data_IF_381073169920
#
_entry.id   IF_381073169920
#
_cell.length_a   1.000
_cell.length_b   1.000
_cell.length_c   1.000
_cell.angle_alpha   90.00
_cell.angle_beta   90.00
_cell.angle_gamma   90.00
#
_symmetry.space_group_name_H-M   'P 1'
#
loop_
_entity.id
_entity.type
_entity.pdbx_description
1 polymer ?
#
# COMPACT_ATOMS: atom_id res chain seq x y z
N UNK A 1 -2.99 -2.53 -34.08
CA UNK A 1 -2.57 -1.70 -34.53
C UNK A 1 -1.10 -1.90 -34.19
N UNK A 2 -0.79 -1.43 -35.12
CA UNK A 2 0.87 -0.70 -35.42
C UNK A 2 1.21 -0.17 -33.69
N UNK A 3 2.45 -0.71 -33.10
CA UNK A 3 2.93 0.23 -31.92
C UNK A 3 3.26 1.83 -32.46
N UNK A 4 2.53 2.44 -32.52
CA UNK A 4 2.91 3.77 -32.91
C UNK A 4 4.14 4.19 -32.56
N UNK A 5 5.28 4.68 -33.22
CA UNK A 5 6.23 5.08 -32.50
C UNK A 5 6.00 6.72 -32.53
N UNK A 6 5.06 6.77 -31.85
CA UNK A 6 4.24 8.16 -31.15
C UNK A 6 5.71 8.98 -30.69
N UNK A 7 6.39 10.17 -31.54
CA UNK A 7 6.69 11.47 -30.89
C UNK A 7 6.75 11.39 -29.59
N UNK A 8 7.55 11.05 -28.63
CA UNK A 8 7.30 11.31 -26.95
C UNK A 8 7.37 12.98 -26.58
N UNK A 9 6.63 13.69 -27.01
CA UNK A 9 6.36 15.52 -26.78
C UNK A 9 6.83 15.84 -25.03
N UNK A 10 6.90 17.30 -25.04
CA UNK A 10 6.64 17.84 -23.78
C UNK A 10 5.49 17.69 -23.25
N UNK A 11 4.03 17.58 -23.97
CA UNK A 11 2.59 16.98 -23.38
C UNK A 11 2.89 15.86 -22.89
N UNK A 12 3.09 14.77 -23.63
CA UNK A 12 3.34 13.20 -23.01
C UNK A 12 4.15 13.20 -21.75
N UNK A 13 5.44 13.97 -21.69
CA UNK A 13 6.09 14.15 -20.47
C UNK A 13 5.53 14.40 -19.02
N UNK A 14 4.38 15.96 -19.00
CA UNK A 14 3.41 16.08 -18.39
C UNK A 14 2.69 15.36 -17.90
N UNK A 15 1.76 14.76 -18.96
CA UNK A 15 0.90 14.17 -18.48
C UNK A 15 1.48 12.61 -17.83
N UNK A 16 2.38 12.21 -17.93
CA UNK A 16 2.98 10.85 -17.27
C UNK A 16 3.66 11.71 -15.87
N UNK A 17 3.29 12.60 -15.45
CA UNK A 17 3.52 13.26 -13.84
C UNK A 17 5.45 13.95 -14.01
N UNK A 18 5.81 13.20 -15.52
CA UNK A 18 7.53 13.67 -14.70
C UNK A 18 7.93 15.42 -15.84
N UNK A 19 9.17 16.00 -14.79
CA UNK A 19 9.61 17.18 -15.01
C UNK A 19 10.43 16.79 -16.17
N UNK A 20 10.95 17.94 -16.84
CA UNK A 20 11.71 18.10 -17.53
C UNK A 20 13.16 17.52 -16.84
N UNK A 21 13.55 18.03 -15.84
CA UNK A 21 14.88 17.48 -15.46
C UNK A 21 14.89 15.78 -15.18
N UNK A 22 13.84 15.40 -14.70
CA UNK A 22 13.33 14.19 -14.44
C UNK A 22 13.91 12.93 -16.14
N UNK A 23 13.04 13.84 -17.18
CA UNK A 23 12.94 13.25 -18.62
C UNK A 23 14.76 13.14 -19.32
N UNK A 24 15.25 14.29 -18.97
CA UNK A 24 16.88 14.68 -18.98
C UNK A 24 17.58 13.14 -18.61
N UNK A 25 17.21 12.69 -17.21
CA UNK A 25 18.08 11.85 -16.27
C UNK A 25 17.67 10.28 -16.50
N UNK A 26 16.63 10.45 -17.58
CA UNK A 26 16.01 9.27 -17.96
C UNK A 26 16.06 8.69 -19.56
N UNK A 27 16.56 9.49 -19.99
CA UNK A 27 17.34 9.36 -21.62
C UNK A 27 18.92 9.49 -21.31
N UNK A 28 19.47 10.40 -20.55
CA UNK A 28 21.00 9.40 -19.80
C UNK A 28 21.24 8.13 -19.28
N UNK A 29 20.32 7.75 -18.36
CA UNK A 29 20.16 6.25 -17.57
C UNK A 29 20.14 5.41 -19.67
N UNK A 30 19.36 5.60 -20.15
CA UNK A 30 18.80 4.62 -21.33
C UNK A 30 20.19 4.81 -22.37
N UNK A 31 20.47 6.12 -22.20
CA UNK A 31 21.41 6.47 -23.83
C UNK A 31 20.82 6.57 -25.15
N UNK A 32 19.19 6.61 -25.29
CA UNK A 32 18.17 6.70 -25.92
C UNK A 32 17.02 7.18 -25.89
N UNK A 33 16.14 7.41 -26.22
CA UNK A 33 14.72 7.66 -26.47
C UNK A 33 13.59 6.41 -25.57
N UNK A 34 12.99 6.49 -24.61
CA UNK A 34 12.29 5.66 -24.04
C UNK A 34 10.92 5.07 -25.59
N UNK A 35 10.63 3.99 -25.36
CA UNK A 35 9.40 4.41 -26.03
C UNK A 35 7.87 4.70 -24.73
N UNK A 36 7.05 4.70 -25.33
CA UNK A 36 5.64 4.51 -24.33
C UNK A 36 5.28 4.08 -23.15
N UNK A 37 5.21 2.50 -23.55
CA UNK A 37 6.39 1.63 -22.09
C UNK A 37 6.75 2.04 -21.18
N UNK A 38 8.16 2.71 -21.74
CA UNK A 38 9.34 2.81 -21.03
C UNK A 38 8.98 3.53 -20.33
N UNK A 39 8.44 5.26 -20.50
CA UNK A 39 8.17 6.06 -20.50
C UNK A 39 6.92 6.48 -19.15
N UNK A 40 6.08 5.23 -19.44
CA UNK A 40 4.64 4.23 -17.92
C UNK A 40 5.60 4.31 -16.88
N UNK A 41 6.45 3.49 -16.81
CA UNK A 41 7.03 2.47 -16.41
C UNK A 41 8.23 3.71 -15.31
N UNK A 42 8.79 4.31 -16.00
CA UNK A 42 9.69 5.58 -14.97
C UNK A 42 8.67 6.32 -14.83
N UNK A 43 7.29 6.86 -15.17
CA UNK A 43 6.81 7.83 -14.52
C UNK A 43 6.06 6.89 -13.02
N UNK A 44 5.41 5.64 -13.24
CA UNK A 44 4.85 5.16 -11.94
C UNK A 44 5.99 5.11 -11.16
N UNK A 45 7.13 4.17 -11.64
CA UNK A 45 8.34 4.14 -10.29
C UNK A 45 8.86 5.15 -9.83
N UNK A 46 8.96 6.69 -10.51
CA UNK A 46 9.59 8.03 -10.04
C UNK A 46 8.16 8.65 -9.67
N UNK A 47 7.30 8.43 -9.18
CA UNK A 47 6.10 9.25 -8.69
C UNK A 47 6.63 9.21 -7.39
N UNK A 48 5.46 10.30 -7.08
CA UNK A 48 5.94 10.79 -5.35
C UNK A 48 5.64 9.31 -4.49
N UNK A 49 4.59 8.40 -5.00
CA UNK A 49 3.97 7.50 -4.01
C UNK A 49 4.59 6.24 -4.50
N UNK A 50 5.73 6.13 -5.34
CA UNK A 50 6.82 4.77 -5.43
C UNK A 50 7.84 5.02 -4.53
N UNK A 51 8.21 6.60 -4.89
CA UNK A 51 9.48 6.82 -5.00
C UNK A 51 10.03 7.69 -3.59
N UNK A 52 8.92 7.99 -3.09
CA UNK A 52 9.11 9.15 -2.09
C UNK A 52 10.48 10.22 -1.95
N UNK A 53 10.18 10.46 -3.24
CA UNK A 53 11.42 11.39 -3.64
C UNK A 53 11.62 12.88 -3.21
N UNK A 54 10.37 13.15 -2.49
CA UNK A 54 10.59 14.79 -1.40
C UNK A 54 10.31 14.55 -0.14
N UNK A 55 10.74 12.88 0.06
CA UNK A 55 10.42 12.58 1.64
C UNK A 55 11.28 11.66 1.96
N UNK A 56 12.06 11.30 1.19
CA UNK A 56 13.08 9.84 1.39
C UNK A 56 14.19 10.08 2.68
N UNK A 57 15.32 11.57 1.71
CA UNK A 57 15.47 12.57 2.58
C UNK A 57 15.40 12.66 4.08
N UNK A 58 14.58 12.23 4.68
CA UNK A 58 13.42 13.11 5.71
C UNK A 58 13.23 11.65 6.71
N UNK A 59 12.79 10.72 6.14
CA UNK A 59 12.68 9.43 5.94
C UNK A 59 13.73 8.61 6.71
N UNK A 60 14.82 8.87 6.30
CA UNK A 60 16.43 8.18 6.90
C UNK A 60 16.60 8.56 7.79
N UNK A 61 15.74 9.91 8.27
CA UNK A 61 16.39 10.53 9.88
C UNK A 61 15.71 9.55 10.93
N UNK A 62 14.63 8.84 10.82
CA UNK A 62 13.74 7.98 11.62
C UNK A 62 14.98 7.22 12.02
N UNK A 63 14.78 6.60 13.39
CA UNK A 63 15.73 5.40 13.89
C UNK A 63 14.70 4.01 13.00
N UNK A 64 15.38 3.55 12.63
CA UNK A 64 14.50 2.04 12.50
C UNK A 64 15.66 1.09 12.37
N UNK A 65 16.26 1.08 13.83
CA UNK A 65 17.29 0.09 14.36
C UNK A 65 17.22 -0.29 15.64
N UNK A 66 16.72 -1.33 16.41
CA UNK A 66 16.46 -1.15 17.74
C UNK A 66 16.79 -3.15 18.11
N UNK A 67 17.03 -3.30 19.35
CA UNK A 67 16.96 -4.44 20.13
C UNK A 67 15.87 -5.58 19.49
N UNK A 68 15.06 -5.10 19.08
CA UNK A 68 13.80 -6.00 18.63
C UNK A 68 13.35 -5.55 17.24
N UNK A 69 13.96 -4.74 16.64
CA UNK A 69 13.96 -5.09 15.18
C UNK A 69 14.51 -5.91 14.07
N UNK A 70 13.45 -6.78 13.78
CA UNK A 70 13.95 -7.89 13.00
C UNK A 70 14.32 -7.26 11.49
N UNK A 71 13.33 -6.70 10.76
CA UNK A 71 12.83 -6.25 9.57
C UNK A 71 12.90 -4.54 9.76
N UNK A 72 13.65 -3.73 9.45
CA UNK A 72 13.28 -2.44 9.07
C UNK A 72 13.36 -1.91 7.81
N UNK A 73 13.26 -0.90 7.37
CA UNK A 73 12.96 -0.14 5.87
C UNK A 73 13.13 -1.18 4.65
N UNK A 74 12.32 -1.15 3.75
CA UNK A 74 13.29 -2.04 2.18
C UNK A 74 12.23 -3.44 1.90
N UNK A 75 11.35 -3.55 3.03
CA UNK A 75 10.72 -4.82 2.52
C UNK A 75 9.09 -4.30 2.77
N UNK A 76 8.72 -5.72 2.41
CA UNK A 76 6.69 -4.84 2.40
C UNK A 76 5.98 -4.18 3.74
N UNK A 77 6.44 -5.05 4.99
CA UNK A 77 6.56 -4.40 6.07
C UNK A 77 7.36 -4.61 7.31
N UNK A 78 7.55 -3.88 8.31
CA UNK A 78 7.93 -3.75 9.77
C UNK A 78 8.22 -4.95 10.60
N UNK A 79 8.62 -6.01 10.82
CA UNK A 79 8.64 -7.06 11.48
C UNK A 79 9.83 -6.34 13.35
N UNK A 80 9.38 -6.82 14.27
CA UNK A 80 9.49 -6.38 15.33
C UNK A 80 9.59 -8.44 16.31
N UNK A 81 10.29 -8.75 17.01
CA UNK A 81 10.48 -9.76 18.16
C UNK A 81 9.90 -9.37 19.34
N UNK A 82 9.21 -10.48 19.55
CA UNK A 82 7.94 -10.28 20.63
C UNK A 82 8.41 -11.38 21.78
N UNK A 83 9.66 -11.83 21.21
CA UNK A 83 10.05 -13.11 22.22
C UNK A 83 9.50 -14.47 21.56
N UNK A 84 10.77 -15.76 22.46
CA UNK A 84 10.40 -16.91 21.78
C UNK A 84 10.54 -16.80 20.35
N UNK A 85 10.02 -17.70 19.63
CA UNK A 85 9.72 -17.87 18.07
C UNK A 85 8.72 -17.11 17.67
N UNK A 86 8.04 -15.95 18.09
CA UNK A 86 7.67 -15.24 17.56
C UNK A 86 7.41 -13.95 17.39
N UNK A 87 7.20 -13.04 15.88
CA UNK A 87 7.50 -12.01 15.61
C UNK A 87 6.28 -11.25 15.25
N UNK A 88 5.72 -10.06 15.05
CA UNK A 88 5.09 -9.25 14.75
C UNK A 88 5.49 -8.38 13.08
N UNK A 89 4.52 -8.62 12.32
CA UNK A 89 4.49 -7.81 10.92
C UNK A 89 3.70 -7.03 10.88
N UNK A 90 4.08 -5.48 10.51
CA UNK A 90 2.63 -5.08 10.52
C UNK A 90 3.38 -3.70 9.21
N UNK A 91 2.26 -3.12 8.99
CA UNK A 91 2.69 -1.99 7.87
C UNK A 91 1.21 -0.70 8.06
N UNK A 92 1.37 0.12 7.95
CA UNK A 92 0.06 1.39 7.99
C UNK A 92 0.74 2.36 6.62
N UNK A 93 -0.45 2.10 5.89
CA UNK A 93 -0.27 3.44 4.79
C UNK A 93 -1.49 3.62 4.34
N UNK A 94 -1.01 4.87 3.80
CA UNK A 94 -2.24 5.97 3.48
C UNK A 94 -2.90 5.62 2.11
N UNK A 95 -4.30 5.58 1.71
CA UNK A 95 -5.15 5.20 0.92
C UNK A 95 -6.20 6.81 0.15
N UNK A 96 -5.51 8.02 0.77
CA UNK A 96 -6.50 9.45 0.54
C UNK A 96 -7.02 9.85 -0.41
N UNK A 97 -5.97 9.57 -1.71
CA UNK A 97 -6.63 9.90 -2.80
C UNK A 97 -8.27 9.27 -3.67
N UNK A 98 -7.39 8.04 -3.42
CA UNK A 98 -8.73 6.91 -3.96
C UNK A 98 -9.62 6.99 -3.31
N UNK A 99 -10.17 7.35 -2.04
CA UNK A 99 -11.09 7.10 -1.17
C UNK A 99 -11.99 8.75 -1.19
N UNK A 100 -11.07 9.57 -1.63
CA UNK A 100 -11.66 11.11 -1.85
C UNK A 100 -12.38 10.81 -3.23
N UNK A 101 -11.72 10.18 -4.42
CA UNK A 101 -12.56 10.11 -5.75
C UNK A 101 -13.86 9.02 -5.55
N UNK A 102 -13.77 7.45 -5.00
CA UNK A 102 -14.44 6.63 -4.85
C UNK A 102 -14.15 6.25 -3.43
N UNK A 103 -14.99 6.76 -2.37
CA UNK A 103 -14.71 6.22 -1.41
C UNK A 103 -14.61 5.18 -0.27
N UNK A 104 -15.71 4.11 -1.36
CA UNK A 104 -15.97 2.84 -0.92
C UNK A 104 -15.16 1.90 -0.85
N UNK A 105 -14.72 1.61 -2.89
CA UNK A 105 -13.58 1.35 -3.29
C UNK A 105 -12.06 1.85 -2.62
N UNK A 106 -11.54 2.98 -2.64
CA UNK A 106 -10.63 3.70 -1.78
C UNK A 106 -10.03 3.24 -0.60
N UNK A 107 -10.91 3.07 -0.31
CA UNK A 107 -11.05 2.47 1.22
C UNK A 107 -10.86 1.16 1.37
N UNK A 108 -11.51 0.62 0.68
CA UNK A 108 -11.41 -1.01 0.78
C UNK A 108 -10.15 -1.53 -0.22
N UNK A 109 -9.59 -1.11 -0.61
CA UNK A 109 -8.17 -1.82 -1.40
C UNK A 109 -6.98 -0.88 -0.79
N UNK A 110 -7.17 0.10 0.19
CA UNK A 110 -6.47 0.45 0.95
C UNK A 110 -6.18 -0.28 2.22
N UNK A 111 -7.17 -1.00 2.64
CA UNK A 111 -7.16 -2.35 3.95
C UNK A 111 -6.69 -3.75 3.03
N UNK A 112 -6.78 -3.90 1.84
CA UNK A 112 -6.55 -4.78 1.42
C UNK A 112 -5.04 -5.04 0.95
N UNK A 113 -4.69 -3.88 0.28
CA UNK A 113 -3.01 -3.36 0.57
C UNK A 113 -2.31 -3.82 1.18
N UNK A 114 -2.44 -3.32 1.83
CA UNK A 114 -1.92 -3.37 3.69
C UNK A 114 -1.90 -4.66 4.77
N UNK A 115 -3.21 -5.28 4.12
CA UNK A 115 -3.07 -7.20 3.96
C UNK A 115 -2.43 -8.07 3.40
N UNK A 116 -2.51 -7.91 2.16
CA UNK A 116 -0.76 -8.27 1.27
C UNK A 116 0.37 -8.01 1.71
N UNK A 117 0.76 -6.40 2.12
CA UNK A 117 1.91 -6.59 2.37
C UNK A 117 2.41 -7.48 3.61
N UNK A 118 1.49 -7.55 4.22
CA UNK A 118 1.91 -8.10 5.65
C UNK A 118 2.14 -9.58 5.41
N UNK A 119 1.11 -10.35 4.78
CA UNK A 119 1.08 -11.89 4.25
C UNK A 119 1.87 -11.99 3.38
N UNK A 120 2.90 -11.79 2.90
CA UNK A 120 4.04 -11.57 2.02
C UNK A 120 5.03 -12.11 3.00
N UNK A 121 5.41 -11.40 3.71
CA UNK A 121 6.82 -11.50 4.65
C UNK A 121 6.25 -13.08 5.88
N UNK A 122 5.43 -13.67 5.57
CA UNK A 122 4.76 -15.12 5.99
C UNK A 122 3.45 -14.91 7.24
N UNK A 123 3.32 -14.10 7.11
CA UNK A 123 3.02 -13.62 8.70
C UNK A 123 0.79 -14.05 7.98
N UNK A 124 0.04 -14.14 9.03
CA UNK A 124 -0.86 -13.98 9.53
C UNK A 124 -1.60 -13.07 9.61
N UNK A 125 -2.36 -11.98 9.05
CA UNK A 125 -2.98 -11.10 9.80
C UNK A 125 -3.89 -11.04 10.70
N UNK A 126 -3.82 -10.44 12.05
CA UNK A 126 -4.47 -10.99 13.08
C UNK A 126 -5.55 -9.24 13.29
N UNK A 127 -4.96 -8.44 12.91
CA UNK A 127 -5.72 -7.21 13.30
C UNK A 127 -5.71 -6.41 12.30
N UNK A 128 -6.55 -5.29 11.94
CA UNK A 128 -6.64 -4.42 11.31
C UNK A 128 -7.13 -2.67 12.30
N UNK A 129 -6.71 -1.73 11.80
CA UNK A 129 -7.02 -0.76 12.49
C UNK A 129 -7.02 0.68 11.55
N UNK A 130 -7.38 1.92 11.70
CA UNK A 130 -7.37 2.65 10.57
C UNK A 130 -7.30 4.05 11.36
N UNK A 131 -6.71 5.10 10.84
CA UNK A 131 -6.49 6.35 11.33
C UNK A 131 -7.21 7.62 10.93
N UNK A 132 -8.51 7.63 10.44
CA UNK A 132 -9.46 8.76 9.14
C UNK A 132 -9.59 10.33 10.40
N UNK A 133 -9.49 10.84 9.18
CA UNK A 133 -9.71 12.27 9.11
C UNK A 133 -10.86 12.89 8.09
N UNK A 134 -12.11 13.18 8.78
CA UNK A 134 -12.91 14.25 7.37
C UNK A 134 -12.94 15.69 7.84
N UNK A 135 -13.80 16.25 6.90
CA UNK A 135 -13.86 17.05 6.56
C UNK A 135 -15.12 17.58 7.90
N UNK A 136 -16.11 18.86 8.01
CA UNK A 136 -16.82 19.16 8.71
C UNK A 136 -17.55 18.15 8.31
N UNK A 137 -18.20 17.67 9.55
CA UNK A 137 -19.58 16.69 9.41
C UNK A 137 -21.06 17.13 8.57
N UNK A 138 -21.02 18.67 9.00
CA UNK A 138 -22.40 19.14 8.62
C UNK A 138 -22.35 19.40 7.02
N UNK A 139 -21.57 18.94 6.20
CA UNK A 139 -21.04 18.74 4.92
C UNK A 139 -21.20 18.04 4.25
N UNK A 140 -22.37 17.57 3.45
CA UNK A 140 -23.23 16.23 2.79
C UNK A 140 -21.94 15.76 2.02
N UNK A 141 -21.20 16.16 1.13
CA UNK A 141 -19.99 15.47 0.91
C UNK A 141 -19.30 14.88 1.91
N UNK A 142 -18.80 15.62 2.95
CA UNK A 142 -18.23 15.05 4.45
C UNK A 142 -18.54 13.48 4.39
N UNK A 143 -20.09 14.10 4.85
CA UNK A 143 -21.51 12.50 5.06
C UNK A 143 -20.71 11.34 4.28
N UNK A 144 -21.04 11.80 2.88
CA UNK A 144 -20.92 10.74 1.79
C UNK A 144 -19.55 10.45 1.56
N UNK A 145 -18.75 10.44 1.79
CA UNK A 145 -17.17 10.26 1.86
C UNK A 145 -16.93 9.31 3.37
N UNK A 146 -17.41 9.73 4.13
CA UNK A 146 -17.55 9.18 5.77
C UNK A 146 -18.41 7.88 5.53
N UNK A 147 -19.14 7.46 4.85
CA UNK A 147 -20.15 6.33 4.59
C UNK A 147 -19.86 5.41 4.02
N UNK A 148 -18.78 6.14 2.49
CA UNK A 148 -18.32 4.98 1.73
C UNK A 148 -17.09 4.41 2.14
N UNK A 149 -16.16 5.46 2.86
CA UNK A 149 -14.85 4.25 3.32
C UNK A 149 -15.21 3.50 4.80
N UNK A 150 -15.92 4.00 5.46
CA UNK A 150 -16.38 3.03 6.84
C UNK A 150 -17.12 2.18 6.25
N UNK A 151 -17.86 1.69 5.29
CA UNK A 151 -18.45 0.78 4.49
C UNK A 151 -17.24 -0.27 4.03
N UNK A 152 -16.86 0.28 3.06
CA UNK A 152 -15.56 0.05 2.31
C UNK A 152 -14.48 -0.86 3.15
N UNK A 153 -13.42 -0.11 4.38
CA UNK A 153 -13.18 -0.85 5.35
C UNK A 153 -13.94 -2.07 5.87
N UNK A 154 -15.30 -2.07 6.45
CA UNK A 154 -15.78 -2.83 7.04
C UNK A 154 -15.98 -3.85 6.04
N UNK A 155 -16.41 -4.06 5.04
CA UNK A 155 -17.15 -5.33 3.95
C UNK A 155 -15.84 -6.04 3.86
N UNK A 156 -14.80 -5.35 3.35
CA UNK A 156 -13.63 -5.84 3.25
C UNK A 156 -12.59 -6.63 4.75
N UNK A 157 -12.85 -6.01 5.19
CA UNK A 157 -12.14 -6.64 6.58
C UNK A 157 -13.18 -8.10 6.95
N UNK A 158 -14.33 -7.84 7.19
CA UNK A 158 -15.01 -8.49 7.80
C UNK A 158 -15.04 -10.04 6.44
N UNK A 159 -15.48 -9.68 5.29
CA UNK A 159 -15.22 -10.78 4.32
C UNK A 159 -13.80 -11.41 4.24
N UNK A 160 -12.50 -11.20 4.39
CA UNK A 160 -11.19 -11.60 4.44
C UNK A 160 -11.59 -12.63 5.34
N UNK A 161 -12.19 -12.29 6.93
CA UNK A 161 -12.12 -12.75 8.25
C UNK A 161 -10.86 -12.03 8.98
N UNK A 162 -10.51 -11.01 8.83
CA UNK A 162 -9.77 -10.51 9.68
C UNK A 162 -10.43 -9.09 10.76
N UNK A 163 -9.78 -9.13 12.15
CA UNK A 163 -11.14 -8.51 12.63
C UNK A 163 -10.65 -6.54 12.87
N UNK A 164 -11.58 -5.61 12.78
CA UNK A 164 -10.63 -4.73 12.59
C UNK A 164 -11.17 -3.83 14.37
N UNK A 165 -10.10 -3.97 15.39
CA UNK A 165 -9.90 -3.80 16.31
C UNK A 165 -9.90 -2.49 17.04
N UNK A 166 -9.53 -1.82 15.74
CA UNK A 166 -9.03 -0.07 16.89
C UNK A 166 -9.14 0.95 15.37
N UNK A 167 -8.65 2.26 16.15
CA UNK A 167 -8.15 2.89 15.29
C UNK A 167 -9.16 4.51 16.01
N UNK A 168 -8.99 4.97 14.83
CA UNK A 168 -9.35 6.35 15.29
C UNK A 168 -10.10 7.69 14.38
N UNK A 169 -10.64 8.45 14.45
CA UNK A 169 -11.74 9.09 13.34
C UNK A 169 -12.03 10.22 14.56
N UNK A 170 -11.92 11.30 13.62
CA UNK A 170 -11.37 13.38 14.04
C UNK A 170 -12.12 13.73 12.58
N UNK A 171 -12.93 14.58 13.10
CA UNK A 171 -13.38 15.75 12.06
C UNK A 171 -12.88 17.20 12.01
N UNK A 172 -12.33 17.97 11.08
CA UNK A 172 -11.93 19.24 11.09
C UNK A 172 -12.27 19.55 9.72
N UNK A 173 -12.44 20.80 9.10
CA UNK A 173 -12.51 21.68 7.97
C UNK A 173 -11.29 21.55 7.08
N UNK A 174 -10.07 21.08 7.66
CA UNK A 174 -8.91 21.11 6.95
C UNK A 174 -8.94 20.03 5.73
N UNK A 175 -9.39 19.01 6.39
CA UNK A 175 -9.86 17.70 5.53
C UNK A 175 -11.21 18.03 4.79
N UNK A 176 -11.92 19.42 4.21
CA UNK A 176 -13.18 19.51 3.55
C UNK A 176 -13.04 18.90 1.75
N UNK A 177 -11.59 19.42 1.68
CA UNK A 177 -11.31 19.10 0.01
C UNK A 177 -10.29 18.29 -0.23
N UNK A 178 -9.73 17.19 1.07
CA UNK A 178 -9.04 15.92 1.04
C UNK A 178 -9.07 15.50 2.23
N UNK A 179 -9.84 13.84 2.77
CA UNK A 179 -9.45 12.90 3.68
C UNK A 179 -8.52 12.58 3.90
N UNK A 180 -8.08 11.70 5.10
CA UNK A 180 -7.23 10.58 5.23
C UNK A 180 -7.91 9.32 5.87
N UNK A 181 -7.44 8.65 4.95
CA UNK A 181 -7.59 7.47 5.45
C UNK A 181 -6.39 6.57 5.21
N UNK A 182 -5.98 6.62 6.20
CA UNK A 182 -4.98 5.57 6.86
C UNK A 182 -5.10 3.98 7.49
N UNK A 183 -4.76 3.05 6.81
CA UNK A 183 -5.02 2.02 6.97
C UNK A 183 -3.69 0.90 7.76
N UNK A 184 -4.44 0.29 8.66
CA UNK A 184 -3.22 -0.31 9.30
C UNK A 184 -3.40 -2.28 9.36
N UNK A 185 -2.70 -3.02 9.34
CA UNK A 185 -2.77 -4.67 9.02
C UNK A 185 -1.75 -4.60 10.29
N UNK A 186 -1.53 -5.87 11.27
CA UNK A 186 -0.76 -6.10 11.92
C UNK A 186 -0.84 -8.05 11.69
N UNK A 187 0.19 -8.41 11.79
CA UNK A 187 0.53 -9.76 11.68
C UNK A 187 1.29 -10.80 12.34
N UNK A 188 0.82 -11.62 12.82
CA UNK A 188 1.80 -12.51 13.60
C UNK A 188 2.57 -13.79 12.80
N UNK A 189 3.86 -14.31 12.56
CA UNK A 189 4.86 -14.80 12.26
C UNK A 189 5.70 -15.70 12.87
N UNK A 190 6.08 -16.79 12.45
CA UNK A 190 7.22 -17.56 13.57
C UNK A 190 8.47 -16.85 12.51
N UNK A 191 9.23 -16.77 13.75
CA UNK A 191 11.13 -16.03 13.24
C UNK A 191 11.85 -16.70 12.05
N UNK A 192 11.18 -18.24 12.17
CA UNK A 192 11.90 -18.84 10.88
C UNK A 192 11.22 -19.10 9.65
N UNK A 193 10.07 -18.38 9.44
CA UNK A 193 8.75 -18.68 8.44
C UNK A 193 8.76 -17.41 7.62
N UNK A 194 9.54 -16.22 7.91
CA UNK A 194 9.40 -14.72 7.52
C UNK A 194 10.51 -15.06 5.88
N UNK A 195 9.54 -14.21 4.73
CA UNK A 195 9.50 -14.46 3.37
C UNK A 195 10.12 -12.70 3.25
N UNK A 196 10.93 -13.25 2.13
CA UNK A 196 11.39 -11.71 1.72
C UNK A 196 11.00 -11.71 0.12
N UNK A 197 11.18 -10.14 -0.65
CA UNK A 197 11.13 -10.34 -1.54
C UNK A 197 12.03 -10.20 -3.12
N UNK A 198 13.67 -10.80 -1.91
CA UNK A 198 14.90 -10.61 -3.01
C UNK A 198 14.94 -11.86 -3.90
N UNK A 199 14.64 -11.56 -5.15
CA UNK A 199 14.75 -12.49 -6.25
C UNK A 199 16.24 -13.39 -6.02
N UNK A 200 16.46 -14.96 -6.15
CA UNK A 200 17.80 -15.60 -6.61
C UNK A 200 17.07 -16.41 -7.67
N UNK A 201 18.56 -17.03 -7.85
CA UNK A 201 18.79 -18.06 -9.02
C UNK A 201 18.46 -17.34 -10.16
N UNK A 202 19.21 -17.77 -11.17
CA UNK A 202 19.26 -17.64 -13.03
C UNK A 202 18.36 -18.71 -13.31
N UNK A 203 17.73 -18.60 -14.17
CA UNK A 203 16.99 -19.30 -14.34
C UNK A 203 15.30 -19.78 -13.74
N UNK A 204 15.42 -19.71 -12.34
CA UNK A 204 13.60 -19.59 -11.71
C UNK A 204 12.80 -18.56 -12.50
N UNK A 205 12.08 -19.80 -12.51
CA UNK A 205 10.81 -18.94 -13.13
C UNK A 205 10.19 -17.78 -11.95
N UNK A 206 9.31 -16.99 -12.86
CA UNK A 206 8.75 -15.96 -11.81
C UNK A 206 6.79 -16.05 -12.48
N UNK A 207 6.48 -16.58 -11.29
CA UNK A 207 4.94 -16.66 -11.10
C UNK A 207 4.14 -15.58 -10.79
N UNK A 208 3.11 -15.34 -11.89
CA UNK A 208 1.58 -14.61 -11.70
C UNK A 208 1.09 -15.34 -10.70
N UNK A 209 0.18 -14.97 -10.02
CA UNK A 209 -0.76 -15.45 -8.92
C UNK A 209 -2.38 -14.79 -8.42
N UNK A 210 -3.27 -14.93 -8.81
CA UNK A 210 -4.53 -14.22 -7.97
C UNK A 210 -5.43 -13.80 -9.44
N UNK A 211 -6.04 -12.97 -8.99
CA UNK A 211 -7.02 -11.90 -10.09
C UNK A 211 -6.37 -12.02 -11.50
N UNK A 212 -7.26 -12.02 -12.36
CA UNK A 212 -7.06 -11.42 -13.79
C UNK A 212 -6.42 -9.87 -13.92
N UNK A 213 -5.27 -9.93 -14.88
CA UNK A 213 -5.16 -8.28 -14.81
C UNK A 213 -5.86 -7.36 -15.69
N UNK A 214 -6.60 -6.19 -15.29
CA UNK A 214 -7.67 -5.42 -15.98
C UNK A 214 -7.21 -4.33 -16.30
N UNK A 215 -7.72 -3.44 -16.75
CA UNK A 215 -7.77 -1.73 -16.79
C UNK A 215 -7.97 -0.84 -15.73
N UNK A 216 -8.07 -1.70 -14.50
CA UNK A 216 -8.56 -0.38 -13.14
C UNK A 216 -7.05 -0.12 -13.29
N UNK A 217 -6.91 0.84 -12.06
CA UNK A 217 -5.64 1.52 -11.37
C UNK A 217 -4.76 2.38 -12.41
N UNK A 218 -4.88 1.92 -13.63
CA UNK A 218 -3.67 2.38 -14.90
C UNK A 218 -3.30 4.35 -14.35
N UNK A 219 -2.17 4.37 -14.10
CA UNK A 219 -1.74 5.46 -13.16
C UNK A 219 -2.22 6.33 -12.14
N UNK A 220 -2.55 4.59 -11.02
CA UNK A 220 -3.47 5.22 -9.70
C UNK A 220 -2.21 5.93 -8.80
N UNK A 221 -0.74 5.41 -9.09
CA UNK A 221 0.23 5.89 -8.10
C UNK A 221 0.73 7.13 -8.66
N UNK A 222 0.70 7.41 -10.12
CA UNK A 222 0.84 8.96 -10.39
C UNK A 222 -0.35 9.95 -9.74
N UNK A 223 -1.69 9.22 -9.88
CA UNK A 223 -2.65 10.03 -9.48
C UNK A 223 -2.96 9.95 -8.25
N UNK A 224 -2.11 9.31 -7.26
CA UNK A 224 -2.26 9.85 -5.95
C UNK A 224 -0.64 10.81 -5.49
N UNK A 225 -0.10 11.22 -6.34
CA UNK A 225 0.65 12.06 -6.48
C UNK A 225 0.47 13.36 -6.71
N UNK A 226 -1.28 13.68 -7.76
CA UNK A 226 -1.73 14.94 -7.87
C UNK A 226 -2.36 15.57 -6.82
N UNK A 227 -2.33 17.12 -6.89
CA UNK A 227 -3.01 17.93 -6.64
C UNK A 227 -4.43 17.44 -6.93
N UNK A 228 -5.68 17.82 -6.09
CA UNK A 228 -6.84 17.50 -6.54
C UNK A 228 -7.37 18.96 -7.27
N UNK A 229 -8.28 18.96 -8.03
CA UNK A 229 -8.87 20.45 -8.88
C UNK A 229 -10.73 19.74 -8.92
N UNK A 230 -11.05 20.45 -9.58
CA UNK A 230 -12.82 20.45 -9.88
C UNK A 230 -12.69 18.80 -10.90
N UNK A 231 -11.78 18.54 -11.90
CA UNK A 231 -11.93 17.49 -13.19
C UNK A 231 -11.74 16.25 -12.41
N UNK A 232 -11.11 16.04 -10.98
CA UNK A 232 -10.79 15.25 -9.93
C UNK A 232 -11.71 13.70 -10.05
N UNK A 233 -12.97 13.97 -10.28
CA UNK A 233 -14.62 12.92 -10.59
C UNK A 233 -14.08 12.29 -11.66
N UNK A 234 -13.42 12.81 -13.13
CA UNK A 234 -13.46 12.01 -13.78
C UNK A 234 -11.94 11.19 -13.90
N UNK A 235 -11.18 11.57 -12.79
CA UNK A 235 -10.32 10.30 -12.48
C UNK A 235 -10.94 9.02 -12.02
N UNK A 236 -12.30 8.70 -11.76
CA UNK A 236 -12.59 7.49 -11.37
C UNK A 236 -12.06 5.80 -12.18
N UNK A 237 -11.75 5.93 -12.96
CA UNK A 237 -11.14 4.83 -14.17
C UNK A 237 -9.73 4.24 -13.54
N UNK A 238 -9.23 5.40 -12.77
CA UNK A 238 -8.22 5.22 -12.25
C UNK A 238 -7.64 4.77 -10.49
N UNK A 239 -9.04 4.56 -10.09
CA UNK A 239 -9.46 4.08 -8.58
C UNK A 239 -9.12 2.60 -8.94
N UNK A 240 -8.44 1.93 -8.29
CA UNK A 240 -8.22 0.34 -8.07
C UNK A 240 -9.67 0.04 -7.74
N UNK A 241 -10.13 -1.32 -7.82
CA UNK A 241 -10.98 -1.93 -7.56
C UNK A 241 -10.69 -3.06 -6.49
N UNK A 242 -11.59 -3.46 -5.49
CA UNK A 242 -11.44 -4.51 -4.87
C UNK A 242 -12.30 -5.43 -4.59
N UNK A 243 -11.64 -6.72 -4.55
CA UNK A 243 -12.39 -8.51 -4.33
C UNK A 243 -11.72 -8.59 -2.79
N UNK A 244 -12.78 -8.45 -1.80
CA UNK A 244 -12.34 -9.18 -0.71
C UNK A 244 -12.15 -10.91 -0.47
N UNK A 245 -13.13 -11.34 -1.31
CA UNK A 245 -13.34 -12.90 -1.82
C UNK A 245 -12.21 -12.92 -1.97
N UNK A 246 -11.80 -12.81 -3.15
CA UNK A 246 -10.40 -12.75 -3.83
C UNK A 246 -9.22 -13.09 -2.97
N UNK A 247 -9.41 -11.74 -2.46
CA UNK A 247 -7.74 -11.72 -1.49
C UNK A 247 -7.73 -12.97 -0.36
N UNK A 248 -9.18 -13.31 0.27
CA UNK A 248 -9.22 -14.37 1.35
C UNK A 248 -8.68 -15.61 0.30
N UNK A 249 -9.02 -15.96 -0.71
CA UNK A 249 -7.97 -17.15 -1.03
C UNK A 249 -7.32 -17.22 -1.77
N UNK A 250 -5.99 -15.46 -1.71
CA UNK A 250 -5.19 -15.60 -2.21
C UNK A 250 -4.82 -15.91 -0.81
N UNK A 251 -4.55 -15.03 0.54
CA UNK A 251 -4.33 -15.23 1.57
C UNK A 251 -4.34 -17.01 1.95
N UNK A 252 -5.32 -17.12 1.93
CA UNK A 252 -5.31 -18.73 2.11
C UNK A 252 -4.36 -20.04 1.60
N UNK A 253 -4.64 -19.41 -0.04
CA UNK A 253 -3.57 -20.09 -0.62
C UNK A 253 -1.88 -20.13 -0.78
N UNK A 254 -1.66 -18.78 -0.17
CA UNK A 254 -0.44 -18.29 -0.10
C UNK A 254 0.08 -18.96 1.20
N UNK A 255 -0.04 -18.75 2.16
CA UNK A 255 -0.32 -19.46 3.75
C UNK A 255 -0.13 -21.04 3.50
N UNK A 256 -0.58 -21.61 2.19
CA UNK A 256 -0.39 -23.07 2.16
C UNK A 256 0.73 -23.21 1.30
N UNK A 257 1.00 -22.42 0.54
CA UNK A 257 2.45 -22.19 -0.42
C UNK A 257 3.74 -22.70 0.52
N UNK A 258 3.43 -21.09 0.86
CA UNK A 258 4.78 -20.81 2.11
C UNK A 258 5.12 -22.40 3.25
N UNK A 259 4.36 -23.46 3.42
CA UNK A 259 4.42 -24.73 4.28
C UNK A 259 5.21 -25.33 3.09
N UNK A 260 5.55 -25.56 2.04
CA UNK A 260 5.96 -26.10 1.25
C UNK A 260 7.49 -25.96 0.21
N UNK A 261 8.40 -25.20 1.20
CA UNK A 261 9.37 -24.72 0.96
C UNK A 261 9.71 -24.31 -0.76
N UNK A 262 8.35 -23.66 -1.06
CA UNK A 262 8.42 -23.48 -2.33
C UNK A 262 8.95 -21.99 -3.20
N UNK A 263 8.77 -21.03 -2.21
CA UNK A 263 9.13 -20.04 -2.10
C UNK A 263 10.23 -19.24 -2.12
N UNK A 264 11.09 -18.55 -3.16
CA UNK A 264 12.07 -18.00 -3.45
C UNK A 264 11.84 -16.56 -2.48
N UNK A 265 11.08 -15.74 -3.43
CA UNK A 265 11.00 -14.40 -3.19
C UNK A 265 9.25 -14.47 -3.61
N UNK A 266 8.78 -13.57 -2.88
CA UNK A 266 7.66 -13.17 -3.03
C UNK A 266 7.19 -11.72 -2.79
N UNK A 267 6.38 -10.77 -3.93
CA UNK A 267 6.12 -9.41 -3.73
C UNK A 267 4.08 -9.19 -4.56
N UNK A 268 3.38 -8.52 -3.34
CA UNK A 268 2.29 -8.01 -3.76
C UNK A 268 2.43 -7.61 -5.07
N UNK A 269 1.27 -7.00 -5.96
CA UNK A 269 0.72 -6.38 -6.86
C UNK A 269 0.28 -5.48 -6.68
N UNK A 270 0.44 -4.59 -5.80
CA UNK A 270 0.00 -3.11 -5.43
C UNK A 270 0.07 -2.10 -6.31
N UNK A 271 0.98 -0.82 -5.71
CA UNK A 271 0.91 0.35 -6.81
C UNK A 271 1.98 -0.10 -7.69
N UNK A 272 1.38 0.55 -8.71
CA UNK A 272 2.21 -0.09 -10.20
C UNK A 272 2.56 -1.29 -10.25
N UNK A 273 1.60 -1.94 -10.09
CA UNK A 273 1.23 -3.69 -10.38
C UNK A 273 2.24 -4.23 -10.90
N UNK A 274 2.27 -5.15 -12.10
CA UNK A 274 3.05 -6.41 -12.29
C UNK A 274 4.90 -5.03 -12.88
N UNK A 275 4.51 -3.76 -13.17
CA UNK A 275 5.88 -3.04 -12.87
C UNK A 275 6.74 -2.70 -11.55
N UNK A 276 6.20 -2.18 -10.32
CA UNK A 276 6.76 -2.27 -9.06
C UNK A 276 7.32 -3.82 -8.48
N UNK A 277 6.05 -4.92 -8.69
CA UNK A 277 6.83 -5.91 -8.27
C UNK A 277 8.18 -6.65 -8.82
N UNK A 278 7.63 -6.79 -10.12
CA UNK A 278 9.11 -7.95 -10.94
C UNK A 278 10.21 -6.31 -10.99
N UNK A 279 10.36 -5.07 -10.14
CA UNK A 279 11.87 -4.23 -10.47
C UNK A 279 12.49 -4.28 -9.02
N UNK A 280 11.09 -4.42 -7.90
CA UNK A 280 11.78 -4.26 -6.64
C UNK A 280 12.54 -5.48 -6.30
N UNK A 281 11.95 -7.29 -7.02
CA UNK A 281 12.66 -8.13 -6.48
C UNK A 281 13.65 -8.41 -7.00
N UNK A 282 14.21 -7.91 -8.90
CA UNK A 282 14.73 -8.00 -9.27
C UNK A 282 16.26 -7.19 -8.77
N UNK A 283 15.81 -6.22 -8.46
CA UNK A 283 16.94 -5.11 -7.69
C UNK A 283 17.58 -5.09 -6.67
N UNK A 284 16.44 -6.06 -6.00
CA UNK A 284 16.88 -6.63 -3.98
C UNK A 284 17.54 -7.82 -4.43
N UNK A 285 17.52 -8.44 -5.54
CA UNK A 285 17.99 -9.87 -5.75
C UNK A 285 19.71 -9.74 -7.16
N UNK A 286 20.05 -8.34 -7.41
CA UNK A 286 20.60 -8.08 -8.09
C UNK A 286 20.67 -9.01 -9.56
N UNK A 287 19.52 -9.00 -10.28
CA UNK A 287 19.19 -9.62 -11.62
C UNK A 287 18.65 -9.02 -12.24
N UNK A 288 18.32 -9.82 -13.31
CA UNK A 288 17.65 -8.87 -14.54
C UNK A 288 16.35 -10.58 -14.56
N UNK A 289 15.36 -9.65 -15.00
CA UNK A 289 14.30 -10.20 -15.25
C UNK A 289 13.85 -10.47 -16.87
N UNK A 290 13.07 -11.21 -17.52
CA UNK A 290 12.37 -11.45 -18.85
C UNK A 290 11.13 -11.91 -18.63
N UNK A 291 10.28 -11.52 -18.86
CA UNK A 291 8.60 -11.36 -18.89
C UNK A 291 7.91 -11.51 -20.24
N UNK A 292 6.95 -12.23 -20.27
CA UNK A 292 6.22 -12.91 -21.60
C UNK A 292 4.80 -12.05 -21.03
N UNK A 293 4.54 -11.15 -21.69
CA UNK A 293 3.09 -10.16 -21.31
C UNK A 293 2.09 -11.37 -21.92
N UNK A 294 2.03 -11.78 -22.84
CA UNK A 294 1.18 -13.01 -23.24
C UNK A 294 0.77 -13.83 -22.37
N UNK A 295 1.50 -14.28 -21.68
CA UNK A 295 1.18 -14.94 -20.56
C UNK A 295 0.59 -14.44 -19.11
N UNK A 296 0.85 -13.03 -19.12
CA UNK A 296 -0.28 -12.53 -18.46
C UNK A 296 -1.81 -13.27 -18.25
N UNK A 297 -2.38 -13.20 -17.29
CA UNK A 297 -3.61 -13.25 -17.25
C UNK A 297 -4.65 -12.24 -17.40
N UNK A 298 -5.16 -11.84 -18.38
CA UNK A 298 -6.05 -10.66 -18.29
C UNK A 298 -7.67 -10.35 -18.36
N UNK A 299 -8.26 -9.77 -17.56
CA UNK A 299 -9.57 -9.90 -17.82
C UNK A 299 -10.34 -9.56 -19.01
N UNK A 300 -9.75 -8.50 -19.14
CA UNK A 300 -10.02 -8.07 -20.70
C UNK A 300 -9.12 -8.20 -22.34
N UNK A 301 -10.48 -8.52 -22.88
CA UNK A 301 -9.48 -8.79 -24.54
C UNK A 301 -8.67 -7.94 -25.01
N UNK A 302 -7.72 -7.89 -25.84
CA UNK A 302 -6.91 -6.63 -26.04
C UNK A 302 -6.15 -5.91 -25.53
N UNK A 303 -5.48 -6.36 -23.88
CA UNK A 303 -4.66 -5.36 -23.57
C UNK A 303 -3.88 -4.84 -24.40
N UNK A 304 -3.03 -3.81 -24.14
CA UNK A 304 -1.64 -3.38 -24.29
C UNK A 304 -0.69 -3.96 -23.42
N UNK A 305 0.48 -3.89 -23.78
CA UNK A 305 1.90 -4.33 -23.01
C UNK A 305 1.95 -3.43 -21.88
N UNK A 306 1.51 -2.05 -22.52
CA UNK A 306 1.06 -0.59 -21.59
C UNK A 306 0.38 -0.64 -20.56
N UNK A 307 -0.87 -1.08 -20.81
CA UNK A 307 -1.99 -1.88 -19.70
C UNK A 307 -1.43 -2.58 -19.03
N UNK A 308 -1.13 -3.56 -19.21
CA UNK A 308 -0.64 -5.42 -18.74
C UNK A 308 0.36 -4.78 -17.31
N UNK A 309 1.30 -3.73 -18.10
CA UNK A 309 2.73 -3.58 -16.86
C UNK A 309 2.33 -2.54 -15.70
N UNK A 310 1.38 -1.30 -16.00
CA UNK A 310 0.89 -0.39 -15.54
C UNK A 310 -0.19 -0.45 -14.55
N UNK A 311 -1.31 -1.80 -14.88
CA UNK A 311 -2.35 -1.98 -14.36
C UNK A 311 -2.02 -2.24 -13.09
N UNK A 312 -2.74 -1.69 -11.95
CA UNK A 312 -3.35 -1.79 -10.33
C UNK A 312 -4.18 -2.13 -9.91
N UNK A 313 -4.49 -3.68 -11.01
CA UNK A 313 -5.45 -4.48 -10.24
C UNK A 313 -4.95 -5.17 -9.24
N UNK A 314 -6.01 -5.04 -8.13
CA UNK A 314 -5.82 -5.78 -6.61
C UNK A 314 -5.51 -7.26 -6.90
N UNK A 315 -5.53 -7.74 -5.45
CA UNK A 315 -5.28 -9.32 -5.37
C UNK A 315 -4.81 -10.37 -6.01
N UNK A 316 -3.07 -9.50 -6.28
CA UNK A 316 -2.80 -10.24 -6.89
C UNK A 316 -1.18 -10.67 -6.49
N UNK A 317 -0.39 -11.49 -6.54
CA UNK A 317 1.07 -11.74 -6.28
C UNK A 317 1.92 -12.04 -7.26
N UNK A 318 3.48 -11.58 -7.13
CA UNK A 318 4.23 -11.69 -7.95
C UNK A 318 5.10 -13.20 -7.25
N UNK A 319 5.86 -13.98 -7.75
CA UNK A 319 6.63 -15.36 -7.02
C UNK A 319 7.47 -15.39 -8.11
N UNK A 320 8.73 -15.64 -6.85
CA UNK A 320 9.82 -16.67 -8.10
C UNK A 320 10.07 -17.70 -6.73
N UNK A 321 10.11 -19.06 -7.67
CA UNK A 321 9.45 -20.26 -6.74
C UNK A 321 10.85 -21.23 -7.32
N UNK A 322 11.05 -22.06 -6.45
CA UNK A 322 11.98 -22.91 -7.03
C UNK A 322 11.46 -23.97 -8.28
N UNK A 323 12.37 -24.15 -9.29
CA UNK A 323 11.84 -25.12 -10.44
C UNK A 323 10.77 -26.58 -10.38
N UNK A 324 11.46 -26.94 -9.63
CA UNK A 324 10.94 -28.67 -8.86
C UNK A 324 9.88 -28.42 -8.26
N UNK A 325 9.29 -26.88 -7.55
CA UNK A 325 8.17 -27.21 -7.35
C UNK A 325 7.12 -26.21 -7.62
N UNK A 326 7.26 -26.23 -9.00
CA UNK A 326 6.58 -25.52 -10.07
C UNK A 326 4.96 -26.27 -9.98
N UNK A 327 4.89 -27.50 -10.01
CA UNK A 327 3.50 -28.46 -10.40
C UNK A 327 3.10 -28.43 -8.91
N UNK A 328 3.09 -28.18 -7.45
CA UNK A 328 2.79 -27.93 -6.59
C UNK A 328 1.96 -26.56 -6.10
N UNK A 329 2.66 -25.52 -6.77
CA UNK A 329 2.34 -24.24 -6.79
C UNK A 329 1.26 -24.49 -7.62
N UNK A 330 0.99 -24.54 -8.52
CA UNK A 330 0.06 -24.33 -9.63
C UNK A 330 -1.27 -25.24 -8.99
N UNK A 331 -1.13 -26.88 -8.56
CA UNK A 331 -2.27 -27.33 -7.92
C UNK A 331 -2.78 -26.98 -6.68
N UNK A 332 -1.80 -26.20 -5.62
CA UNK A 332 -2.69 -24.91 -4.51
C UNK A 332 -3.31 -24.14 -5.15
N UNK A 333 -2.61 -23.21 -5.76
CA UNK A 333 -3.43 -22.24 -6.16
C UNK A 333 -4.88 -22.75 -7.36
N UNK A 334 -4.89 -23.76 -8.31
CA UNK A 334 -6.51 -24.15 -8.87
C UNK A 334 -6.94 -24.69 -8.17
N UNK A 335 -6.17 -25.74 -6.73
CA UNK A 335 -6.93 -25.71 -5.46
C UNK A 335 -8.12 -24.57 -4.89
N UNK A 336 -7.95 -23.80 -4.66
CA UNK A 336 -7.80 -22.47 -4.22
C UNK A 336 -8.97 -21.86 -5.61
N UNK A 337 -9.06 -22.00 -6.69
CA UNK A 337 -10.23 -21.77 -7.45
C UNK A 337 -9.34 -20.33 -8.11
N UNK A 338 -8.04 -20.07 -8.05
CA UNK A 338 -7.01 -19.27 -8.59
C UNK A 338 -6.19 -19.24 -9.56
N UNK A 339 -6.06 -18.07 -10.32
CA UNK A 339 -5.18 -18.60 -11.57
C UNK A 339 -3.60 -18.21 -11.49
N UNK A 340 -3.08 -19.10 -11.82
CA UNK A 340 -1.63 -19.28 -11.88
C UNK A 340 -1.18 -19.76 -12.99
N UNK A 341 -0.08 -18.51 -13.76
CA UNK A 341 0.86 -18.67 -14.41
C UNK A 341 2.37 -17.80 -14.64
N UNK A 342 3.16 -19.04 -15.47
CA UNK A 342 4.86 -18.50 -15.86
C UNK A 342 4.40 -17.59 -16.68
N UNK A 343 4.89 -16.02 -15.95
CA UNK A 343 5.35 -15.08 -16.88
C UNK A 343 6.41 -14.85 -17.18
N UNK A 344 7.52 -15.35 -16.92
CA UNK A 344 8.80 -15.04 -17.04
C UNK A 344 10.04 -16.06 -16.07
N UNK A 345 11.25 -15.51 -15.87
CA UNK A 345 11.98 -16.15 -15.62
C UNK A 345 13.52 -15.11 -15.28
N UNK A 346 14.38 -15.38 -14.15
CA UNK A 346 15.43 -14.27 -13.67
C UNK A 346 16.48 -14.70 -14.75
N UNK A 347 17.07 -13.67 -14.81
CA UNK A 347 18.63 -13.83 -15.76
C UNK A 347 19.43 -13.12 -15.40
N UNK A 348 21.00 -12.92 -15.48
CA UNK A 348 22.02 -12.23 -15.39
C UNK A 348 22.26 -11.03 -15.70
N UNK A 349 21.19 -10.05 -17.18
CA UNK A 349 21.45 -9.16 -17.80
C UNK A 349 21.54 -8.11 -16.58
N UNK A 350 21.16 -7.63 -15.79
CA UNK A 350 20.58 -6.58 -14.83
C UNK A 350 19.20 -5.83 -15.68
N UNK A 351 18.79 -6.41 -16.60
CA UNK A 351 17.81 -5.86 -17.40
C UNK A 351 16.50 -6.47 -17.09
N UNK A 352 15.64 -5.66 -17.03
CA UNK A 352 13.89 -5.98 -17.27
C UNK A 352 13.89 -5.98 -19.13
N UNK A 353 13.40 -7.14 -19.48
CA UNK A 353 13.18 -7.45 -20.88
C UNK A 353 11.75 -7.59 -20.77
N UNK A 354 10.63 -7.18 -21.27
CA UNK A 354 9.33 -7.18 -21.87
C UNK A 354 9.26 -7.77 -23.37
N UNK A 355 8.76 -9.06 -22.95
CA UNK A 355 8.41 -9.55 -25.00
C UNK A 355 6.68 -9.83 -24.82
N UNK A 356 6.05 -9.49 -26.38
CA UNK A 356 4.86 -9.77 -26.37
C UNK A 356 4.47 -10.21 -27.67
N UNK A 357 3.79 -10.96 -28.24
CA UNK A 357 4.39 -11.95 -29.48
C UNK A 357 5.13 -11.81 -29.94
N UNK A 358 6.09 -12.42 -29.52
CA UNK A 358 7.48 -12.63 -29.24
C UNK A 358 8.60 -11.52 -30.12
N UNK A 359 8.16 -10.07 -29.79
CA UNK A 359 8.91 -9.02 -30.02
C UNK A 359 8.97 -8.38 -28.63
N UNK A 360 10.52 -7.99 -28.70
CA UNK A 360 10.80 -7.37 -27.73
C UNK A 360 10.29 -5.52 -27.34
N UNK A 361 9.41 -5.18 -26.49
CA UNK A 361 8.45 -4.33 -26.48
C UNK A 361 9.01 -3.45 -25.32
N UNK A 362 10.57 -3.66 -24.78
CA UNK A 362 10.47 -2.90 -23.59
C UNK A 362 12.10 -3.19 -23.10
N UNK A 363 12.81 -2.38 -22.81
CA UNK A 363 13.91 -3.39 -22.09
C UNK A 363 14.58 -1.85 -21.67
N UNK A 364 14.77 -2.17 -19.91
CA UNK A 364 15.30 -1.39 -19.36
C UNK A 364 15.85 -1.59 -18.11
N UNK A 365 17.18 -0.86 -17.57
CA UNK A 365 17.99 -1.28 -16.66
C UNK A 365 17.16 -1.54 -15.17
N UNK A 366 17.66 -2.21 -14.47
CA UNK A 366 16.29 -3.05 -13.17
C UNK A 366 17.23 -1.49 -12.04
N UNK A 367 18.06 -1.80 -11.57
CA UNK A 367 18.95 -0.98 -10.55
C UNK A 367 19.40 0.30 -10.75
N UNK A 368 19.25 1.29 -12.17
CA UNK A 368 19.27 2.21 -12.40
C UNK A 368 17.76 2.89 -12.68
N UNK A 369 16.78 2.18 -12.49
CA UNK A 369 15.32 2.45 -12.80
C UNK A 369 15.05 2.76 -11.21
N UNK A 370 15.32 1.63 -10.53
CA UNK A 370 14.55 1.09 -9.29
C UNK A 370 14.95 1.97 -8.03
N UNK A 371 16.57 2.31 -8.04
CA UNK A 371 17.31 2.88 -6.88
C UNK A 371 17.91 4.31 -7.25
N UNK A 372 17.93 4.77 -8.79
CA UNK A 372 18.10 6.47 -9.14
C UNK A 372 17.04 7.21 -9.39
N UNK A 373 15.82 7.37 -8.66
CA UNK A 373 14.70 8.00 -8.82
C UNK A 373 15.53 9.46 -7.92
N UNK A 374 15.35 10.17 -8.53
CA UNK A 374 15.43 12.12 -8.11
C UNK A 374 15.13 11.82 -5.83
N UNK A 375 15.89 12.09 -5.79
CA UNK A 375 15.81 12.73 -4.48
C UNK A 375 15.41 14.47 -4.52
N UNK A 376 14.75 15.46 -3.78
CA UNK A 376 14.58 16.46 -3.46
C UNK A 376 14.47 16.86 -2.45
N UNK A 377 15.42 17.96 -2.31
CA UNK A 377 15.21 19.07 -0.65
C UNK A 377 14.53 19.90 -1.00
N UNK A 378 13.33 19.26 -1.23
CA UNK A 378 11.75 20.90 -0.80
C UNK A 378 12.16 21.99 0.04
N UNK A 379 12.14 23.33 -0.60
CA UNK A 379 12.01 24.60 -0.01
C UNK A 379 10.96 24.62 1.60
N UNK A 380 11.43 24.84 2.49
CA UNK A 380 10.62 24.86 3.75
C UNK A 380 10.70 25.86 4.93
N UNK A 381 9.63 26.18 5.11
CA UNK A 381 9.61 27.46 6.05
C UNK A 381 9.75 26.81 7.41
N UNK A 382 10.03 27.28 8.41
CA UNK A 382 10.39 27.11 9.98
C UNK A 382 8.70 28.01 10.30
N UNK A 383 8.12 27.46 10.68
CA UNK A 383 6.37 28.04 11.53
C UNK A 383 7.86 28.02 13.01
N UNK A 384 7.15 29.69 13.00
CA UNK A 384 7.20 30.32 14.33
C UNK A 384 6.41 30.03 14.91
N UNK A 385 6.67 29.48 16.49
CA UNK A 385 5.75 29.16 17.38
C UNK A 385 5.12 31.01 18.20
N UNK A 386 4.39 30.69 17.84
CA UNK A 386 3.65 31.73 18.21
C UNK A 386 3.60 31.68 19.64
N UNK A 387 3.67 32.23 20.89
CA UNK A 387 3.42 31.38 22.08
C UNK A 387 2.31 32.96 22.28
N UNK A 388 1.13 31.35 22.35
CA UNK A 388 -0.14 32.70 22.91
C UNK A 388 -0.13 32.72 24.33
N UNK A 389 -0.51 33.85 24.20
CA UNK A 389 -0.53 34.32 25.78
C UNK A 389 -2.50 33.67 26.27
N UNK A 390 -2.28 33.13 27.15
CA UNK A 390 -3.81 32.38 27.60
C UNK A 390 -4.22 33.32 28.31
N UNK A 391 -5.00 34.23 28.07
CA UNK A 391 -5.86 35.23 29.01
C UNK A 391 -7.03 34.26 29.93
N UNK A 392 -6.46 34.61 30.73
CA UNK A 392 -7.38 33.78 32.05
C UNK A 392 -9.22 34.12 31.60
N UNK A 393 -9.91 33.30 30.91
CA UNK A 393 -11.01 34.06 31.03
C UNK A 393 -12.37 33.25 32.17
N UNK A 394 -12.95 34.00 32.58
CA UNK A 394 -14.38 33.51 33.34
C UNK A 394 -14.95 32.09 32.34
N UNK A 395 -14.62 30.78 32.58
CA UNK A 395 -15.55 29.89 31.46
C UNK A 395 -16.83 30.13 32.44
N UNK A 396 -18.33 29.85 31.26
CA UNK A 396 -19.50 29.10 32.27
C UNK A 396 -19.20 27.77 31.32
N UNK A 397 -18.97 27.07 32.75
CA UNK A 397 -18.51 25.84 32.37
C UNK A 397 -19.47 24.80 31.42
N UNK A 398 -21.07 25.25 32.14
CA UNK A 398 -21.85 24.97 31.49
C UNK A 398 -21.94 24.95 29.87
N UNK A 399 -21.79 26.17 29.42
CA UNK A 399 -21.50 26.32 27.93
C UNK A 399 -20.22 25.78 27.15
N UNK A 400 -18.77 25.39 28.26
CA UNK A 400 -18.01 25.01 27.10
C UNK A 400 -18.29 22.91 27.36
N UNK A 401 -19.02 22.51 28.51
CA UNK A 401 -19.62 21.12 28.55
C UNK A 401 -20.47 21.32 27.23
N UNK A 402 -21.29 21.77 27.00
CA UNK A 402 -22.57 21.56 26.26
C UNK A 402 -21.72 21.64 25.08
N UNK A 403 -20.53 22.63 24.68
CA UNK A 403 -19.94 22.52 23.21
C UNK A 403 -18.78 21.55 23.37
N UNK A 404 -18.54 20.82 24.22
CA UNK A 404 -17.26 19.69 24.21
C UNK A 404 -18.60 18.36 23.89
N UNK A 405 -19.92 18.47 24.57
CA UNK A 405 -20.41 17.02 24.25
C UNK A 405 -21.25 16.99 22.95
N UNK A 406 -21.36 17.93 22.40
CA UNK A 406 -22.02 18.35 21.44
C UNK A 406 -20.87 18.75 19.95
N UNK A 407 -19.95 18.17 20.31
CA UNK A 407 -18.42 18.10 19.30
C UNK A 407 -18.45 16.64 18.78
N UNK A 408 -18.29 16.81 17.24
CA UNK A 408 -18.29 15.50 16.51
C UNK A 408 -17.19 14.56 16.68
N UNK A 409 -15.93 15.40 17.38
CA UNK A 409 -14.62 15.06 18.03
C UNK A 409 -14.63 13.78 19.33
N UNK A 410 -16.14 14.29 20.06
CA UNK A 410 -16.11 14.08 21.16
C UNK A 410 -17.14 13.33 21.53
N UNK A 411 -18.21 12.84 20.30
CA UNK A 411 -19.25 12.09 20.26
C UNK A 411 -19.03 10.53 19.89
N UNK A 412 -19.70 9.29 20.34
CA UNK A 412 -19.59 8.14 20.07
C UNK A 412 -19.28 8.03 18.64
N UNK A 413 -18.31 6.71 18.65
CA UNK A 413 -17.93 7.10 17.38
C UNK A 413 -19.00 5.26 17.13
N UNK A 414 -19.67 5.01 17.74
CA UNK A 414 -20.45 3.73 17.80
C UNK A 414 -21.00 3.22 16.13
N UNK A 415 -21.61 3.85 15.84
CA UNK A 415 -22.02 3.72 14.17
C UNK A 415 -20.97 3.71 13.57
N UNK A 416 -19.85 4.03 13.50
CA UNK A 416 -18.53 3.56 12.63
C UNK A 416 -17.98 1.77 12.85
N UNK A 417 -17.71 1.72 14.53
CA UNK A 417 -16.78 0.27 14.42
C UNK A 417 -18.06 -0.48 14.62
N UNK A 418 -19.38 -0.71 14.69
CA UNK A 418 -20.97 -1.44 14.45
C UNK A 418 -20.97 -2.19 13.55
N UNK A 419 -19.78 -1.19 12.23
CA UNK A 419 -20.11 -1.76 11.00
C UNK A 419 -18.46 -3.37 10.88
N UNK A 420 -17.59 -2.88 11.92
CA UNK A 420 -16.81 -3.72 11.80
C UNK A 420 -16.46 -5.48 12.66
N UNK A 421 -16.59 -6.31 12.21
CA UNK A 421 -15.89 -7.62 13.46
C UNK A 421 -14.87 -7.28 13.85
N UNK A 422 -15.10 -7.12 14.81
CA UNK A 422 -13.86 -6.54 15.75
C UNK A 422 -13.48 -8.51 16.69
N UNK A 423 -14.39 -9.21 16.15
CA UNK A 423 -14.41 -10.78 17.23
C UNK A 423 -13.85 -12.17 16.22
N UNK A 424 -13.91 -11.75 14.97
CA UNK A 424 -13.90 -12.59 13.83
C UNK A 424 -12.68 -13.24 14.57
N UNK A 425 -12.01 -14.55 14.55
CA UNK A 425 -11.11 -15.61 14.99
C UNK A 425 -10.82 -15.44 16.32
N UNK A 426 -11.70 -14.53 16.99
CA UNK A 426 -12.01 -15.28 18.85
C UNK A 426 -11.03 -14.42 19.42
N UNK A 427 -9.76 -13.59 18.95
CA UNK A 427 -8.37 -13.38 19.72
C UNK A 427 -8.67 -12.40 20.18
N UNK A 428 -9.64 -11.35 20.12
CA UNK A 428 -9.68 -10.29 20.69
C UNK A 428 -10.04 -9.98 22.52
N UNK A 429 -9.09 -9.76 22.83
CA UNK A 429 -9.27 -9.32 24.49
C UNK A 429 -10.16 -8.56 25.14
N UNK A 430 -9.74 -7.14 24.11
CA UNK A 430 -10.35 -5.60 24.46
C UNK A 430 -10.14 -5.25 23.26
N UNK A 431 -11.11 -4.92 22.98
CA UNK A 431 -11.27 -3.80 21.69
C UNK A 431 -11.50 -2.45 21.87
N UNK A 432 -10.53 -1.50 20.96
CA UNK A 432 -10.71 0.10 21.28
C UNK A 432 -11.89 0.49 21.76
N UNK A 433 -13.19 -0.10 21.87
CA UNK A 433 -14.09 0.47 22.65
C UNK A 433 -13.91 0.39 23.91
N UNK A 434 -13.47 -0.64 24.77
CA UNK A 434 -13.48 -0.71 26.11
C UNK A 434 -11.51 -0.43 26.44
N UNK A 435 -11.01 -0.06 25.28
CA UNK A 435 -9.43 0.18 26.23
C UNK A 435 -8.77 1.53 25.23
N UNK A 436 -7.81 2.25 25.53
CA UNK A 436 -7.05 2.99 24.77
C UNK A 436 -6.18 2.08 24.10
N UNK A 437 -6.50 0.90 24.39
CA UNK A 437 -5.40 0.05 22.94
C UNK A 437 -6.35 -1.08 23.12
N UNK A 438 -6.65 -1.91 21.27
CA UNK A 438 -6.65 -3.30 21.04
C UNK A 438 -6.11 -4.25 21.69
N UNK A 439 -6.29 -5.48 22.73
CA UNK A 439 -5.21 -6.83 23.05
C UNK A 439 -6.10 -7.82 22.07
N UNK A 440 -5.04 -8.05 21.72
CA UNK A 440 -4.82 -9.60 21.14
C UNK A 440 -4.30 -10.82 21.52
N UNK A 441 -5.05 -11.74 21.56
CA UNK A 441 -4.36 -13.02 22.20
C UNK A 441 -3.14 -13.61 21.36
N UNK A 442 -2.33 -14.44 21.46
CA UNK A 442 -1.29 -15.42 20.75
C UNK A 442 -1.61 -16.79 21.11
N UNK A 443 -2.54 -17.14 20.53
CA UNK A 443 -2.61 -18.64 20.43
C UNK A 443 -1.57 -19.45 21.02
N UNK A 444 -1.80 -20.57 21.81
CA UNK A 444 -0.98 -21.49 22.42
C UNK A 444 0.58 -20.29 23.10
N UNK A 445 0.06 -19.16 23.52
CA UNK A 445 1.41 -18.90 24.43
C UNK A 445 0.32 -18.17 25.72
N UNK A 446 1.20 -17.72 26.70
CA UNK A 446 0.83 -16.67 26.93
C UNK A 446 0.76 -14.93 27.13
N UNK A 447 1.17 -14.93 25.79
CA UNK A 447 1.46 -13.52 25.04
C UNK A 447 0.06 -12.94 24.84
N UNK A 448 -0.13 -11.84 24.70
CA UNK A 448 -0.99 -11.01 23.69
C UNK A 448 -0.33 -9.43 23.28
N UNK A 449 -0.59 -8.97 22.07
CA UNK A 449 -0.35 -8.05 21.39
C UNK A 449 -1.06 -6.64 22.19
N UNK A 450 -1.29 -5.35 22.63
CA UNK A 450 -2.05 -4.50 23.15
C UNK A 450 -1.35 -3.65 21.67
N UNK A 451 -2.07 -3.00 20.89
CA UNK A 451 -1.94 -2.29 19.92
C UNK A 451 -2.91 -0.98 19.87
N UNK A 452 -2.47 0.35 19.42
CA UNK A 452 -2.80 0.98 19.10
C UNK A 452 -2.27 1.87 17.88
N UNK A 453 -2.94 2.59 17.69
CA UNK A 453 -2.63 4.51 16.69
C UNK A 453 -3.17 5.71 17.52
N UNK A 454 -2.38 6.34 17.34
CA UNK A 454 -2.18 8.11 17.57
C UNK A 454 -2.08 9.16 16.75
N UNK A 455 -2.48 10.21 16.39
CA UNK A 455 -1.97 11.51 16.03
C UNK A 455 -2.93 12.40 15.98
N UNK A 456 -2.62 13.38 16.56
CA UNK A 456 -3.85 14.57 16.71
C UNK A 456 -2.99 15.62 15.42
N UNK A 457 -3.80 16.22 14.45
CA UNK A 457 -3.16 16.69 13.50
C UNK A 457 -3.11 18.01 13.72
N UNK A 458 -3.94 18.86 14.86
CA UNK A 458 -4.09 20.23 15.52
C UNK A 458 -2.82 20.65 15.79
N UNK A 459 -2.64 19.21 16.66
CA UNK A 459 -1.43 19.41 17.49
C UNK A 459 0.03 19.27 16.63
N UNK A 460 0.06 19.04 16.03
CA UNK A 460 1.26 18.57 14.94
C UNK A 460 1.62 19.85 14.26
N UNK A 461 0.15 20.49 13.42
CA UNK A 461 0.35 22.03 12.86
C UNK A 461 0.66 22.98 13.89
N UNK A 462 0.09 22.87 15.07
CA UNK A 462 0.36 23.93 16.00
C UNK A 462 2.14 23.77 16.43
N UNK A 463 2.62 22.73 16.69
CA UNK A 463 4.15 22.22 17.50
C UNK A 463 4.47 20.77 16.85
N UNK A 464 5.31 20.18 15.47
CA UNK A 464 5.22 19.45 15.12
C UNK A 464 6.34 18.14 15.74
N UNK A 465 6.51 18.61 16.47
CA UNK A 465 8.08 18.00 18.03
C UNK A 465 7.09 17.50 18.94
N UNK A 466 6.03 18.30 19.16
CA UNK A 466 5.23 18.72 20.59
C UNK A 466 4.52 17.18 20.22
N UNK A 467 2.92 17.81 19.20
CA UNK A 467 2.54 16.65 18.52
C UNK A 467 2.68 15.19 18.44
N UNK A 468 4.41 15.18 17.42
CA UNK A 468 5.06 14.06 17.76
C UNK A 468 4.71 12.79 18.75
N UNK A 469 5.64 14.30 20.12
CA UNK A 469 5.71 13.02 21.03
C UNK A 469 4.36 13.18 21.82
N UNK A 470 3.68 13.88 21.63
CA UNK A 470 2.06 13.62 22.44
C UNK A 470 1.43 12.32 21.67
N UNK A 471 1.68 11.88 20.02
CA UNK A 471 1.05 10.91 19.55
C UNK A 471 1.78 9.56 19.87
N UNK A 472 3.54 9.66 20.53
CA UNK A 472 3.96 8.46 20.91
C UNK A 472 3.77 8.05 22.51
N UNK A 473 3.08 9.13 23.30
CA UNK A 473 3.10 8.71 24.64
C UNK A 473 1.30 8.67 24.85
N UNK A 474 1.00 8.50 24.13
CA UNK A 474 -0.50 7.77 23.69
C UNK A 474 -0.51 6.79 23.94
#
# INVERSE_FOLDING_TARGET
MSLEKGLINSKIIKDHGLTKSEYKLILKILKRKPNLLELGIFSVMWSEHCSYKSTKKWLKTLPTSGEYVICGPGENAGIIDIGGNDAIVFKMESHNHPSFIEPYQGAATGVGGIMRDVFTMGARPIANLNSLRFGDISNNKTKNLLQGVVKGIGDYGNCVGIPTVGGECSFHKSYNNNILVNAMCVGLVKKNKIFYSKAKGIGNPIIYVGSKTGRDGIHGATMASAEFDDNSIDQRPQVQVGDPFMEKLLLESCQELMKEDAIIAIQDMGAAGLTSSSFEMASKGNCGVKLFLNEVPCRESKMTPYEMMLSETQERMLMVIKPDKKQVTFDIFKKWGLDAKEVGYLTDTGKMQMYFNNNLVGELPIKPLADSAPEYDRPRKKKESKTIKVRKRKLKIKNVFLKMISSPNHSSKEWLFRQYDNMVMCDTIFSSEESDAAIIRIHNSKKAVAISCDCNPVYCNSDPKLGAKLAVAE
#
